data_IF_365472897747
#
_entry.id   IF_365472897747
#
_cell.length_a   1.000
_cell.length_b   1.000
_cell.length_c   1.000
_cell.angle_alpha   90.00
_cell.angle_beta   90.00
_cell.angle_gamma   90.00
#
_symmetry.space_group_name_H-M   'P 1'
#
loop_
_entity.id
_entity.type
_entity.pdbx_description
1 polymer ?
#
# COMPACT_ATOMS: atom_id res chain seq x y z
N UNK A 1 14.07 9.39 9.80
CA UNK A 1 12.80 10.21 9.51
C UNK A 1 12.20 10.03 10.97
N UNK A 2 11.21 11.17 11.31
CA UNK A 2 10.08 10.65 12.59
C UNK A 2 9.22 9.88 12.20
N UNK A 3 8.88 8.97 12.92
CA UNK A 3 7.48 8.33 12.92
C UNK A 3 6.42 9.01 13.27
N UNK A 4 6.14 10.02 13.99
CA UNK A 4 5.16 10.71 14.45
C UNK A 4 5.30 12.28 13.83
N UNK A 5 4.55 12.39 13.04
CA UNK A 5 4.50 14.17 12.31
C UNK A 5 4.42 15.00 13.59
N UNK A 6 5.36 15.84 13.81
CA UNK A 6 5.00 16.99 14.43
C UNK A 6 3.72 17.61 14.39
N UNK A 7 2.65 17.46 15.02
CA UNK A 7 1.54 18.24 15.42
C UNK A 7 0.52 16.98 14.96
N UNK A 8 0.30 15.99 14.44
CA UNK A 8 -0.11 14.71 14.85
C UNK A 8 -0.20 14.05 16.13
N UNK A 9 -0.86 14.46 17.36
CA UNK A 9 -1.19 13.81 18.82
C UNK A 9 -1.77 12.41 18.32
N UNK A 10 -2.29 12.32 17.49
CA UNK A 10 -3.22 10.79 17.37
C UNK A 10 -3.34 10.26 16.18
N UNK A 11 -2.02 10.15 15.59
CA UNK A 11 -1.77 9.66 14.34
C UNK A 11 -0.36 9.11 14.28
N UNK A 12 -0.26 7.84 13.67
CA UNK A 12 1.54 7.32 13.27
C UNK A 12 1.50 7.91 11.63
N UNK A 13 2.77 8.84 11.01
CA UNK A 13 2.49 9.07 10.07
C UNK A 13 3.99 8.33 9.41
N UNK A 14 3.59 7.45 8.33
CA UNK A 14 5.19 7.38 7.65
C UNK A 14 5.60 7.92 6.21
N UNK A 15 6.74 8.73 6.49
CA UNK A 15 7.20 9.76 5.26
C UNK A 15 8.29 8.58 4.58
N UNK A 16 8.08 8.07 3.19
CA UNK A 16 8.75 7.81 2.18
C UNK A 16 8.88 7.99 1.04
N UNK A 17 10.05 8.52 0.74
CA UNK A 17 10.45 8.87 -0.47
C UNK A 17 10.06 9.79 -0.69
N UNK A 18 9.48 10.24 -2.40
CA UNK A 18 8.90 11.22 -2.59
C UNK A 18 7.69 11.57 -2.19
N UNK A 19 7.24 9.89 -2.40
CA UNK A 19 5.57 9.61 -1.55
C UNK A 19 5.55 9.28 -0.34
N UNK A 20 4.25 9.28 0.27
CA UNK A 20 4.24 9.48 1.89
C UNK A 20 2.86 8.19 1.61
N UNK A 21 3.35 7.28 2.48
CA UNK A 21 2.59 6.18 3.05
C UNK A 21 2.27 6.39 4.20
N UNK A 22 0.85 6.55 5.20
CA UNK A 22 0.24 6.96 6.14
C UNK A 22 -0.14 6.02 6.68
N UNK A 23 0.14 5.54 7.72
CA UNK A 23 -0.44 4.38 8.86
C UNK A 23 -1.07 5.21 9.35
N UNK A 24 -2.42 5.13 9.90
CA UNK A 24 -3.50 6.05 11.10
C UNK A 24 -4.23 4.86 11.90
N UNK A 25 -3.53 5.13 13.31
CA UNK A 25 -4.10 4.72 14.47
C UNK A 25 -5.02 5.47 15.02
N UNK A 26 -6.54 5.54 15.12
CA UNK A 26 -7.06 6.26 15.19
C UNK A 26 -8.32 6.00 16.67
N UNK A 27 -8.98 6.68 17.53
CA UNK A 27 -8.47 7.95 17.97
C UNK A 27 -7.38 7.69 19.42
N UNK A 28 -6.35 7.47 19.25
CA UNK A 28 -5.03 6.77 19.93
C UNK A 28 -4.02 7.83 21.16
N UNK A 29 -3.99 7.99 22.07
CA UNK A 29 -2.69 8.69 22.60
C UNK A 29 -1.76 7.93 21.79
N UNK A 30 -0.43 9.13 22.36
CA UNK A 30 0.46 8.46 21.55
C UNK A 30 0.83 7.79 21.67
N UNK A 31 1.37 6.50 20.73
CA UNK A 31 1.81 5.09 20.67
C UNK A 31 2.82 5.30 21.79
N UNK A 32 2.75 4.79 22.67
CA UNK A 32 4.00 4.51 23.66
C UNK A 32 5.54 3.69 22.67
N UNK A 33 6.71 4.43 23.33
CA UNK A 33 8.17 3.99 22.93
C UNK A 33 7.77 2.76 23.00
N UNK A 34 8.32 2.00 21.77
CA UNK A 34 8.47 0.38 21.86
C UNK A 34 10.16 0.48 21.57
N UNK A 35 10.59 -0.62 22.60
CA UNK A 35 11.80 -1.36 22.06
C UNK A 35 11.38 -2.65 20.57
N UNK A 36 11.17 -2.46 20.02
CA UNK A 36 11.42 -3.21 19.35
C UNK A 36 12.45 -4.26 19.22
N UNK A 37 12.37 -5.86 19.35
CA UNK A 37 13.41 -6.66 19.33
C UNK A 37 13.00 -7.73 18.18
N UNK A 38 13.56 -8.75 18.21
CA UNK A 38 13.64 -9.49 17.16
C UNK A 38 13.26 -9.34 15.54
N UNK A 39 12.43 -10.14 14.89
CA UNK A 39 12.15 -9.20 13.03
C UNK A 39 11.69 -7.93 12.95
N UNK A 40 10.94 -7.86 14.06
CA UNK A 40 10.43 -6.35 13.81
C UNK A 40 11.76 -5.09 14.41
N UNK A 41 12.31 -5.55 15.28
CA UNK A 41 13.62 -4.61 15.55
C UNK A 41 14.77 -4.58 14.29
N UNK A 42 14.67 -5.85 13.82
CA UNK A 42 15.69 -5.98 12.71
C UNK A 42 14.96 -5.24 11.16
N UNK A 43 13.84 -5.54 11.01
CA UNK A 43 13.46 -4.73 10.05
C UNK A 43 13.22 -3.20 9.97
N UNK A 44 13.10 -2.68 11.37
CA UNK A 44 12.74 -1.21 11.89
C UNK A 44 14.42 -0.68 11.38
N UNK A 45 15.24 -1.46 11.89
CA UNK A 45 16.74 -1.00 11.19
C UNK A 45 17.22 -0.82 10.18
N UNK A 46 16.53 -1.69 9.33
CA UNK A 46 17.22 -1.92 7.90
C UNK A 46 16.30 -0.12 6.82
N UNK A 47 15.37 0.37 7.85
CA UNK A 47 14.72 1.67 6.72
C UNK A 47 15.90 2.30 7.17
N UNK A 48 16.68 2.33 7.46
CA UNK A 48 17.76 3.93 7.90
C UNK A 48 19.45 2.37 7.34
N UNK A 49 19.16 1.69 7.05
CA UNK A 49 20.76 0.70 6.65
C UNK A 49 21.40 1.31 5.62
N UNK A 50 22.76 1.51 5.97
CA UNK A 50 23.79 1.61 4.61
C UNK A 50 23.55 0.35 3.64
N UNK A 51 24.04 0.57 2.00
CA UNK A 51 23.93 -0.34 1.46
C UNK A 51 24.51 -1.40 1.16
N UNK A 52 25.72 -1.79 2.20
CA UNK A 52 25.97 -2.98 2.43
C UNK A 52 25.30 -4.16 3.08
N UNK A 53 24.66 -3.46 4.03
CA UNK A 53 23.47 -4.22 4.91
C UNK A 53 22.42 -4.40 4.22
N UNK A 54 21.81 -3.74 3.58
CA UNK A 54 20.59 -3.74 2.87
C UNK A 54 21.25 -5.01 1.62
N UNK A 55 22.11 -4.95 0.95
CA UNK A 55 22.44 -6.04 0.16
C UNK A 55 22.74 -7.43 0.91
N UNK A 56 23.18 -7.29 1.92
CA UNK A 56 22.69 -8.58 2.93
C UNK A 56 21.58 -9.55 3.14
N UNK A 57 20.96 -8.68 3.19
CA UNK A 57 19.56 -8.81 3.26
C UNK A 57 18.61 -8.96 2.33
N UNK A 58 19.18 -8.75 1.46
CA UNK A 58 18.32 -9.08 -0.26
C UNK A 58 18.72 -10.83 -0.49
N UNK A 59 18.95 -11.32 0.87
CA UNK A 59 19.21 -13.06 0.64
C UNK A 59 18.69 -13.14 1.58
N UNK A 60 17.66 -12.79 2.57
CA UNK A 60 17.13 -13.13 4.06
C UNK A 60 16.36 -14.45 3.44
N UNK A 61 15.65 -15.24 4.24
CA UNK A 61 14.71 -16.26 4.41
C UNK A 61 13.36 -15.41 4.49
N UNK A 62 13.51 -14.14 5.56
CA UNK A 62 12.37 -13.20 5.48
C UNK A 62 11.78 -12.98 4.16
N UNK A 63 10.34 -12.50 3.84
CA UNK A 63 10.05 -12.05 2.64
C UNK A 63 9.92 -10.21 3.36
N UNK A 64 9.56 -10.30 4.34
CA UNK A 64 9.81 -9.10 4.51
C UNK A 64 11.11 -8.19 4.28
N UNK A 65 12.04 -9.05 4.82
CA UNK A 65 13.41 -8.01 4.42
C UNK A 65 13.91 -8.08 3.62
N UNK A 66 13.92 -9.22 2.91
CA UNK A 66 14.24 -9.10 1.38
C UNK A 66 13.36 -7.58 1.03
N UNK A 67 12.23 -7.72 0.89
CA UNK A 67 11.27 -6.56 -0.15
C UNK A 67 11.81 -5.19 0.80
N UNK A 68 12.01 -5.13 1.90
CA UNK A 68 12.80 -3.90 2.77
C UNK A 68 14.01 -3.31 2.46
N UNK A 69 15.13 -4.39 2.37
CA UNK A 69 16.09 -4.41 1.69
C UNK A 69 15.95 -3.67 0.28
N UNK A 70 15.35 -4.73 -0.84
CA UNK A 70 15.32 -4.03 -2.01
C UNK A 70 14.85 -2.42 -1.88
N UNK A 71 13.67 -2.00 -1.76
CA UNK A 71 13.14 -0.65 -1.24
C UNK A 71 14.12 0.03 -0.76
N UNK A 72 14.87 -0.21 -0.11
CA UNK A 72 15.62 0.47 0.53
C UNK A 72 17.20 0.75 -0.66
N UNK A 73 17.68 0.21 -1.11
CA UNK A 73 18.27 -0.14 -2.27
C UNK A 73 17.91 0.92 -3.75
N UNK A 74 16.86 0.32 -3.92
CA UNK A 74 16.08 1.29 -4.84
C UNK A 74 15.94 3.01 -4.77
N UNK A 75 15.80 3.44 -2.96
CA UNK A 75 15.14 4.51 -2.69
C UNK A 75 16.79 5.29 -2.61
N UNK A 76 17.74 4.48 -2.49
CA UNK A 76 19.13 4.97 -2.34
C UNK A 76 20.23 4.86 -3.99
N UNK A 77 19.34 5.14 -5.01
CA UNK A 77 19.38 5.06 -6.46
C UNK A 77 20.47 3.98 -6.89
N UNK A 78 20.11 2.52 -6.29
CA UNK A 78 20.83 1.18 -6.65
C UNK A 78 20.03 0.53 -7.32
N UNK A 79 20.23 -0.07 -8.33
CA UNK A 79 19.54 -0.93 -9.74
C UNK A 79 19.28 -2.63 -8.67
N UNK A 80 18.86 -2.55 -8.26
CA UNK A 80 18.47 -4.15 -7.52
C UNK A 80 17.78 -5.60 -8.15
N UNK A 81 18.35 -6.24 -7.88
CA UNK A 81 17.72 -7.88 -9.05
C UNK A 81 16.02 -7.98 -8.36
N UNK A 82 15.40 -7.84 -8.72
CA UNK A 82 14.18 -8.20 -8.12
C UNK A 82 13.35 -10.12 -8.57
N UNK A 83 14.48 -10.41 -8.53
CA UNK A 83 14.26 -12.15 -8.98
C UNK A 83 13.71 -12.95 -7.71
N UNK A 84 14.39 -12.12 -6.10
CA UNK A 84 14.16 -12.89 -5.13
C UNK A 84 12.89 -12.95 -4.98
N UNK A 85 12.47 -11.46 -4.79
CA UNK A 85 11.13 -11.16 -4.41
C UNK A 85 10.03 -11.97 -5.19
N UNK A 86 9.98 -12.24 -6.52
CA UNK A 86 9.22 -12.84 -7.80
C UNK A 86 9.03 -14.04 -7.93
N UNK A 87 9.67 -14.89 -7.72
CA UNK A 87 9.88 -16.36 -6.93
C UNK A 87 9.08 -16.94 -5.88
N UNK A 88 8.42 -15.93 -5.43
CA UNK A 88 7.27 -15.94 -4.66
C UNK A 88 5.71 -15.90 -5.43
N UNK A 89 6.07 -15.37 -6.18
CA UNK A 89 4.13 -15.24 -7.00
C UNK A 89 4.40 -16.00 -8.19
N UNK A 90 5.34 -16.50 -8.91
CA UNK A 90 5.19 -17.44 -9.71
C UNK A 90 4.55 -18.28 -9.81
N UNK A 91 3.98 -19.32 -8.92
CA UNK A 91 3.56 -20.17 -7.66
C UNK A 91 1.94 -20.33 -8.47
N UNK A 92 1.13 -19.12 -8.75
CA UNK A 92 0.05 -19.14 -8.99
C UNK A 92 -0.35 -19.33 -10.60
N UNK A 93 -0.91 -20.31 -10.84
CA UNK A 93 -1.56 -20.27 -12.48
C UNK A 93 -2.85 -19.80 -12.02
N UNK A 94 -2.81 -18.53 -12.66
CA UNK A 94 -4.32 -18.09 -12.75
C UNK A 94 -5.08 -18.30 -13.70
N UNK A 95 -6.43 -19.00 -13.93
CA UNK A 95 -7.65 -19.17 -14.89
C UNK A 95 -8.13 -17.75 -14.71
N UNK A 96 -8.63 -17.51 -15.95
CA UNK A 96 -9.06 -16.52 -16.35
C UNK A 96 -10.59 -16.35 -16.26
N UNK A 97 -11.49 -15.73 -14.75
CA UNK A 97 -12.46 -15.58 -14.75
C UNK A 97 -12.72 -14.16 -15.41
N UNK A 98 -13.80 -13.90 -16.24
CA UNK A 98 -14.24 -13.39 -16.93
C UNK A 98 -15.36 -12.49 -15.90
N UNK A 99 -15.12 -11.92 -14.23
CA UNK A 99 -15.88 -10.89 -14.19
C UNK A 99 -15.86 -9.31 -14.38
N UNK A 100 -16.58 -8.25 -14.58
CA UNK A 100 -16.26 -7.03 -14.82
C UNK A 100 -16.06 -5.95 -14.26
N UNK A 101 -15.07 -6.61 -13.44
CA UNK A 101 -14.79 -5.31 -12.24
C UNK A 101 -13.08 -5.15 -12.47
N UNK A 102 -12.39 -4.74 -11.12
CA UNK A 102 -10.78 -4.73 -11.35
C UNK A 102 -10.00 -5.59 -11.89
N UNK A 103 -10.28 -6.89 -11.49
CA UNK A 103 -9.86 -7.70 -12.22
C UNK A 103 -10.17 -8.08 -13.94
N UNK A 104 -10.80 -7.42 -14.70
CA UNK A 104 -10.91 -7.02 -16.14
C UNK A 104 -9.86 -6.40 -16.44
N UNK A 105 -9.04 -5.36 -15.54
CA UNK A 105 -8.27 -4.34 -15.99
C UNK A 105 -6.48 -4.97 -15.68
N UNK A 106 -6.74 -5.74 -14.29
CA UNK A 106 -5.38 -5.98 -14.37
C UNK A 106 -5.44 -7.56 -13.94
N UNK A 107 -4.06 -8.63 -14.47
CA UNK A 107 -4.08 -9.66 -13.79
C UNK A 107 -3.92 -9.80 -12.70
N UNK A 108 -4.43 -10.67 -11.48
CA UNK A 108 -3.87 -11.16 -9.77
C UNK A 108 -2.72 -11.35 -9.79
N UNK A 109 -2.36 -12.23 -10.92
CA UNK A 109 -0.72 -12.31 -10.95
C UNK A 109 0.21 -10.74 -11.00
N UNK A 110 0.08 -10.22 -11.84
CA UNK A 110 0.43 -8.65 -12.22
C UNK A 110 0.64 -8.29 -11.08
N UNK A 111 -0.94 -8.12 -10.95
CA UNK A 111 -0.33 -7.08 -9.37
C UNK A 111 -0.12 -7.99 -8.05
N UNK A 112 -0.09 -9.06 -8.02
CA UNK A 112 1.00 -9.80 -6.39
C UNK A 112 2.59 -9.27 -7.37
N UNK A 113 3.10 -9.00 -7.96
CA UNK A 113 4.15 -8.91 -8.53
C UNK A 113 4.64 -7.56 -8.28
N UNK A 114 3.45 -6.62 -8.72
CA UNK A 114 3.50 -4.82 -8.44
C UNK A 114 3.52 -4.75 -6.82
N UNK A 115 2.72 -5.37 -5.88
CA UNK A 115 2.82 -5.54 -4.66
C UNK A 115 3.95 -5.68 -3.84
N UNK A 116 4.90 -6.35 -4.32
CA UNK A 116 5.83 -6.82 -3.86
C UNK A 116 7.32 -5.58 -4.12
N UNK A 117 7.17 -5.20 -5.14
CA UNK A 117 7.63 -4.59 -5.86
C UNK A 117 7.74 -2.78 -5.66
N UNK A 118 6.90 -2.77 -5.28
CA UNK A 118 5.82 -0.97 -4.78
C UNK A 118 6.45 -0.85 -3.62
N UNK A 119 7.32 -0.01 -3.80
CA UNK A 119 8.05 0.80 -2.29
C UNK A 119 7.09 1.45 -1.36
N UNK A 120 6.29 0.27 -0.37
CA UNK A 120 5.42 0.70 0.26
C UNK A 120 4.90 -0.19 1.06
N UNK A 121 4.45 -1.43 0.66
CA UNK A 121 3.87 -2.47 0.61
C UNK A 121 4.16 -3.42 1.68
N UNK A 122 6.01 -3.24 1.62
CA UNK A 122 6.24 -3.64 3.50
C UNK A 122 6.60 -3.04 4.33
N UNK A 123 6.56 -1.77 3.89
CA UNK A 123 6.69 -0.88 4.99
C UNK A 123 5.06 -0.79 5.63
N UNK A 124 3.83 -0.55 4.95
CA UNK A 124 2.73 -0.95 5.77
C UNK A 124 2.36 -1.85 6.48
N UNK A 125 2.94 -3.48 6.29
CA UNK A 125 2.79 -4.01 7.46
C UNK A 125 3.85 -3.81 8.58
N UNK A 126 4.74 -3.05 8.54
CA UNK A 126 5.84 -3.29 9.48
C UNK A 126 5.59 -2.46 10.21
N UNK A 127 4.41 -0.67 9.86
CA UNK A 127 4.16 0.13 11.27
C UNK A 127 2.99 -0.32 11.82
N UNK A 128 2.12 -1.12 11.08
CA UNK A 128 0.84 -1.75 11.49
C UNK A 128 1.41 -2.53 12.77
N UNK A 129 2.47 -3.37 12.48
CA UNK A 129 2.94 -4.41 13.64
C UNK A 129 3.89 -3.58 14.31
N UNK A 130 4.66 -2.59 14.14
CA UNK A 130 4.98 -1.83 15.62
C UNK A 130 3.46 -1.28 15.90
N UNK A 131 2.30 -0.57 15.74
CA UNK A 131 1.40 0.12 16.20
C UNK A 131 0.61 -1.26 16.73
N UNK A 132 0.23 -1.78 16.90
CA UNK A 132 -0.39 -2.97 16.86
C UNK A 132 0.10 -3.71 18.68
N UNK A 133 1.71 -3.80 18.37
CA UNK A 133 2.14 -4.26 19.71
C UNK A 133 2.27 -3.44 20.68
N UNK A 134 2.51 -2.23 19.87
CA UNK A 134 2.31 -0.99 21.02
C UNK A 134 1.04 -0.66 21.64
N UNK A 135 0.01 -0.88 21.22
CA UNK A 135 -1.46 -0.96 21.95
C UNK A 135 -1.88 -2.63 22.44
N UNK A 136 -0.67 -3.35 22.15
CA UNK A 136 -1.44 -4.77 22.70
C UNK A 136 -2.05 -5.53 22.15
N UNK A 137 -2.43 -5.20 20.87
CA UNK A 137 -3.33 -5.83 19.96
C UNK A 137 -2.84 -6.72 18.63
N UNK A 138 -1.42 -7.49 19.00
CA UNK A 138 -0.44 -8.18 18.24
C UNK A 138 -0.91 -9.55 18.45
N UNK A 139 -1.94 -10.49 19.06
CA UNK A 139 -2.17 -11.62 19.26
C UNK A 139 -4.01 -11.63 19.38
N UNK A 140 -4.65 -10.43 18.65
CA UNK A 140 -6.06 -10.96 18.17
C UNK A 140 -6.50 -11.30 17.04
N UNK A 141 -8.07 -11.86 17.07
CA UNK A 141 -8.78 -12.36 15.60
C UNK A 141 -8.79 -10.98 14.83
N UNK A 142 -8.77 -10.85 14.16
CA UNK A 142 -8.94 -9.57 13.44
C UNK A 142 -9.84 -9.57 12.16
N UNK A 143 -10.46 -8.89 11.60
CA UNK A 143 -10.49 -8.82 9.81
C UNK A 143 -9.91 -8.05 9.63
N UNK A 144 -9.48 -8.23 8.00
CA UNK A 144 -8.49 -7.74 7.22
C UNK A 144 -9.85 -7.34 5.85
N UNK A 145 -9.69 -6.38 5.86
CA UNK A 145 -10.55 -5.91 4.83
C UNK A 145 -9.94 -5.18 3.13
N UNK A 146 -10.61 -6.45 2.44
CA UNK A 146 -9.59 -6.09 1.01
C UNK A 146 -8.33 -6.59 0.76
N UNK A 147 -8.34 -8.08 1.42
CA UNK A 147 -6.79 -8.57 1.62
C UNK A 147 -6.00 -8.95 0.32
N UNK A 148 -7.14 -9.19 -0.96
CA UNK A 148 -6.14 -9.22 -2.06
C UNK A 148 -5.66 -10.21 -2.13
N UNK A 149 -4.50 -10.79 -3.55
CA UNK A 149 -3.58 -11.84 -3.15
C UNK A 149 -2.77 -11.86 -1.79
N UNK A 150 -2.82 -11.45 -0.64
CA UNK A 150 -2.55 -11.25 0.38
C UNK A 150 -0.88 -11.42 0.99
N UNK A 151 -0.52 -10.75 0.28
CA UNK A 151 1.22 -10.25 0.41
C UNK A 151 1.09 -9.17 1.39
N UNK A 152 0.56 -8.75 2.16
CA UNK A 152 0.86 -7.87 2.97
C UNK A 152 0.29 -8.40 4.42
N UNK A 153 -0.48 -9.12 4.73
CA UNK A 153 -1.07 -9.86 5.48
C UNK A 153 -0.47 -11.00 5.76
N UNK A 154 0.89 -11.54 4.46
CA UNK A 154 1.73 -12.51 4.93
C UNK A 154 2.77 -12.15 5.59
N UNK A 155 3.24 -10.71 5.14
CA UNK A 155 4.32 -9.73 6.46
C UNK A 155 3.78 -9.75 7.24
N UNK A 156 2.55 -9.22 7.98
CA UNK A 156 2.15 -8.48 8.83
C UNK A 156 2.40 -10.06 9.48
N UNK A 157 1.45 -10.89 9.19
CA UNK A 157 2.13 -12.56 9.96
C UNK A 157 3.30 -13.37 10.16
N UNK A 158 4.42 -12.47 9.34
CA UNK A 158 5.80 -12.84 9.81
C UNK A 158 6.22 -11.69 10.87
N UNK A 159 5.91 -10.60 11.02
CA UNK A 159 5.69 -10.19 12.30
C UNK A 159 5.34 -10.15 13.91
N UNK A 160 4.40 -10.54 13.23
CA UNK A 160 3.03 -10.58 14.39
C UNK A 160 2.67 -12.11 14.33
N UNK A 161 3.11 -13.33 14.25
CA UNK A 161 2.58 -14.88 14.16
C UNK A 161 1.25 -15.19 14.69
N UNK A 162 1.20 -14.72 15.85
CA UNK A 162 0.09 -15.08 16.72
C UNK A 162 -1.40 -14.23 16.59
N UNK A 163 -1.06 -13.48 15.28
CA UNK A 163 -2.49 -12.63 14.91
C UNK A 163 -3.66 -13.65 14.23
N UNK A 164 -4.88 -13.72 14.25
CA UNK A 164 -5.64 -14.40 13.73
C UNK A 164 -6.57 -14.15 12.74
N UNK A 165 -5.64 -13.73 11.50
CA UNK A 165 -6.98 -13.23 10.17
C UNK A 165 -8.19 -13.99 10.10
N UNK A 166 -9.18 -12.54 9.34
CA UNK A 166 -10.11 -13.40 9.28
C UNK A 166 -10.07 -12.53 7.73
N UNK A 167 -10.12 -13.30 6.74
CA UNK A 167 -9.85 -12.42 5.48
C UNK A 167 -11.16 -11.99 4.60
N UNK A 168 -11.63 -10.70 4.16
CA UNK A 168 -12.42 -10.39 3.39
C UNK A 168 -11.99 -10.09 2.00
N UNK A 169 -12.47 -10.27 0.65
CA UNK A 169 -12.19 -10.81 -0.24
C UNK A 169 -13.23 -10.93 -1.09
N UNK A 170 -13.72 -9.76 -1.95
CA UNK A 170 -14.85 -10.13 -3.02
C UNK A 170 -14.63 -10.75 -4.09
N UNK A 171 -12.86 -10.82 -4.76
CA UNK A 171 -12.20 -10.83 -6.09
C UNK A 171 -12.08 -12.62 -5.92
N UNK A 172 -12.74 -13.38 -6.57
CA UNK A 172 -12.48 -14.72 -6.74
C UNK A 172 -11.01 -15.15 -7.14
N UNK A 173 -10.75 -14.48 -8.02
CA UNK A 173 -8.87 -14.93 -8.44
C UNK A 173 -8.48 -14.31 -7.22
N UNK A 174 -8.47 -13.20 -6.48
CA UNK A 174 -7.87 -12.82 -5.46
C UNK A 174 -8.00 -13.86 -4.07
N UNK A 175 -8.79 -14.90 -3.83
CA UNK A 175 -8.69 -15.50 -2.74
C UNK A 175 -8.29 -16.83 -3.52
N UNK A 176 -8.35 -17.23 -4.85
CA UNK A 176 -7.46 -18.47 -5.38
C UNK A 176 -5.73 -18.19 -4.75
N UNK A 177 -5.68 -16.98 -5.38
CA UNK A 177 -4.50 -16.62 -4.73
C UNK A 177 -3.96 -16.45 -3.15
N UNK A 178 -4.84 -16.01 -2.44
CA UNK A 178 -4.58 -15.80 -1.19
C UNK A 178 -4.38 -17.40 -0.31
N UNK A 179 -5.53 -17.76 -0.59
CA UNK A 179 -5.41 -19.72 -0.53
C UNK A 179 -4.38 -20.43 -0.82
N UNK A 180 -3.78 -20.04 -1.71
CA UNK A 180 -2.69 -20.49 -1.97
C UNK A 180 -0.99 -19.89 -1.29
N UNK A 181 -1.20 -18.50 -1.08
CA UNK A 181 0.25 -17.85 -0.32
C UNK A 181 -0.30 -18.25 1.32
N UNK A 182 -1.23 -18.02 1.86
CA UNK A 182 -1.44 -18.72 3.43
C UNK A 182 -2.54 -19.43 3.61
N UNK A 183 -2.23 -21.02 3.47
CA UNK A 183 -3.20 -22.00 3.53
C UNK A 183 -4.33 -21.93 4.87
N UNK A 184 -5.39 -22.69 4.99
CA UNK A 184 -6.29 -22.23 6.05
C UNK A 184 -6.62 -20.87 6.77
N UNK A 185 -6.11 -19.70 5.93
CA UNK A 185 -6.99 -18.09 6.47
C UNK A 185 -8.36 -18.07 5.80
N UNK A 186 -9.01 -18.17 7.06
CA UNK A 186 -10.52 -17.77 6.97
C UNK A 186 -10.87 -16.83 6.31
N UNK A 187 -11.71 -16.92 5.00
CA UNK A 187 -12.36 -15.61 3.78
C UNK A 187 -13.69 -15.84 4.19
N UNK A 188 -14.27 -14.81 3.80
CA UNK A 188 -15.73 -13.94 3.58
C UNK A 188 -15.46 -13.18 2.03
N UNK A 189 -16.29 -14.15 1.29
CA UNK A 189 -16.08 -13.57 0.41
C UNK A 189 -17.25 -12.47 -0.38
N UNK A 190 -17.77 -11.81 0.49
CA UNK A 190 -18.52 -10.63 0.46
C UNK A 190 -17.86 -9.03 0.18
N UNK A 191 -18.58 -8.42 -0.57
CA UNK A 191 -17.91 -7.00 -0.61
C UNK A 191 -17.94 -6.13 1.39
N UNK A 192 -16.78 -5.94 1.95
CA UNK A 192 -16.97 -5.08 3.25
C UNK A 192 -18.31 -4.59 3.77
N UNK A 193 -18.56 -3.61 2.97
CA UNK A 193 -19.95 -2.88 2.90
C UNK A 193 -20.87 -3.26 3.14
N UNK A 194 -21.50 -4.70 2.65
CA UNK A 194 -22.51 -5.50 3.02
C UNK A 194 -22.25 -6.41 3.73
N UNK A 195 -20.96 -7.00 4.08
CA UNK A 195 -20.80 -7.98 5.10
C UNK A 195 -21.62 -7.71 6.45
N UNK A 196 -22.61 -9.00 6.69
CA UNK A 196 -23.06 -8.77 7.90
C UNK A 196 -23.06 -9.81 8.96
N UNK A 197 -21.24 -9.82 9.55
CA UNK A 197 -21.53 -11.16 10.25
C UNK A 197 -22.11 -11.31 11.24
N UNK A 198 -22.28 -12.26 12.56
CA UNK A 198 -22.64 -12.32 13.56
C UNK A 198 -21.79 -11.89 14.72
N UNK A 199 -20.32 -11.80 14.35
CA UNK A 199 -19.03 -11.93 15.27
C UNK A 199 -18.52 -9.81 15.22
N UNK A 200 -18.42 -9.65 16.03
CA UNK A 200 -16.99 -7.86 15.92
C UNK A 200 -16.59 -8.26 16.19
N UNK A 201 -15.16 -7.17 16.29
CA UNK A 201 -13.79 -7.70 16.40
C UNK A 201 -12.80 -6.86 17.16
N UNK A 202 -12.07 -6.84 17.85
CA UNK A 202 -11.47 -6.31 18.69
C UNK A 202 -10.50 -5.16 17.59
N UNK A 203 -10.21 -5.88 16.20
CA UNK A 203 -9.24 -5.24 15.20
C UNK A 203 -9.80 -5.45 14.10
N UNK A 204 -9.61 -4.43 13.07
CA UNK A 204 -10.16 -4.26 11.87
C UNK A 204 -9.15 -3.79 11.15
N UNK A 205 -8.29 -4.28 10.05
CA UNK A 205 -6.92 -3.90 9.35
C UNK A 205 -7.40 -3.85 7.86
N UNK A 206 -7.16 -2.67 7.47
CA UNK A 206 -7.41 -2.24 5.97
C UNK A 206 -6.30 -1.72 5.06
N UNK A 207 -5.51 -2.31 3.90
CA UNK A 207 -4.75 -2.16 3.62
C UNK A 207 -4.24 -1.82 2.05
N UNK A 208 -4.47 -0.67 1.62
CA UNK A 208 -4.09 -0.18 0.14
C UNK A 208 -5.90 -0.74 -0.43
N UNK A 209 -7.19 -1.15 0.12
CA UNK A 209 -8.31 -1.10 -0.47
C UNK A 209 -8.97 0.43 0.06
N UNK A 210 -8.55 0.64 1.17
CA UNK A 210 -10.13 1.73 1.48
C UNK A 210 -10.79 2.75 0.40
N UNK A 211 -9.75 2.57 -0.27
CA UNK A 211 -10.29 3.95 -1.22
C UNK A 211 -10.80 3.53 -2.37
N UNK A 212 -11.15 2.31 -2.49
CA UNK A 212 -11.94 1.40 -3.60
C UNK A 212 -13.56 1.51 -2.53
N UNK A 213 -13.41 1.97 -1.50
CA UNK A 213 -14.80 1.74 -1.09
C UNK A 213 -15.45 3.20 -1.11
N UNK A 214 -16.62 3.24 -0.84
CA UNK A 214 -16.89 4.43 -0.17
C UNK A 214 -16.55 5.04 1.02
N UNK A 215 -15.73 5.34 1.28
CA UNK A 215 -15.16 6.35 2.63
C UNK A 215 -16.34 6.47 4.14
N UNK A 216 -17.61 6.93 3.87
CA UNK A 216 -18.85 7.10 5.03
C UNK A 216 -19.03 5.58 4.69
N UNK A 217 -19.77 4.45 4.08
CA UNK A 217 -19.86 3.24 4.57
C UNK A 217 -18.93 2.53 4.97
N UNK A 218 -17.68 2.08 4.68
CA UNK A 218 -16.52 1.92 5.24
C UNK A 218 -16.08 2.30 6.55
N UNK A 219 -16.10 3.52 6.83
CA UNK A 219 -16.47 3.92 8.12
C UNK A 219 -17.63 3.44 9.41
N UNK A 220 -18.58 3.55 8.51
CA UNK A 220 -19.60 3.06 9.60
C UNK A 220 -20.01 1.52 9.45
N UNK A 221 -19.63 0.63 8.45
CA UNK A 221 -19.42 -0.88 8.67
C UNK A 221 -18.31 -1.17 9.71
N UNK A 222 -16.96 -0.48 10.23
CA UNK A 222 -16.26 -0.81 10.35
C UNK A 222 -16.64 -0.38 12.04
N UNK A 223 -17.33 0.78 12.11
CA UNK A 223 -17.77 0.97 13.42
C UNK A 223 -18.71 0.13 14.01
N UNK A 224 -19.84 -0.27 13.51
CA UNK A 224 -20.56 -1.98 13.47
C UNK A 224 -19.82 -2.62 13.82
N UNK A 225 -19.04 -3.24 13.15
CA UNK A 225 -18.07 -4.49 13.06
C UNK A 225 -17.35 -4.50 14.49
N UNK A 226 -16.56 -2.89 14.61
CA UNK A 226 -15.72 -3.21 16.28
C UNK A 226 -16.74 -3.50 17.43
N UNK A 227 -16.03 -3.99 18.22
CA UNK A 227 -16.66 -4.49 19.74
C UNK A 227 -15.98 -2.80 20.24
N UNK A 228 -17.14 -3.05 21.21
CA UNK A 228 -16.69 -1.56 21.90
C UNK A 228 -15.05 -1.47 22.75
N UNK A 229 -14.03 -0.73 22.13
CA UNK A 229 -12.84 -0.51 22.60
C UNK A 229 -11.82 -0.79 21.09
N UNK A 230 -12.16 -1.44 20.28
CA UNK A 230 -12.17 -2.35 19.64
C UNK A 230 -10.95 -0.95 18.19
N UNK A 231 -9.78 -1.46 17.67
CA UNK A 231 -9.43 -0.52 16.47
C UNK A 231 -9.52 -0.63 15.39
N UNK A 232 -9.56 0.37 14.67
CA UNK A 232 -9.52 0.29 13.07
C UNK A 232 -8.56 1.02 12.88
N UNK A 233 -7.83 0.14 12.28
CA UNK A 233 -6.31 0.41 11.09
C UNK A 233 -6.33 0.52 9.91
N UNK A 234 -5.59 1.60 9.33
CA UNK A 234 -5.84 1.85 7.83
C UNK A 234 -4.69 2.70 7.14
N UNK A 235 -3.86 1.78 6.70
CA UNK A 235 -2.35 2.17 5.53
C UNK A 235 -3.01 1.91 4.24
N UNK A 236 -3.16 3.10 3.90
CA UNK A 236 -3.38 3.39 2.26
C UNK A 236 -2.75 4.49 2.15
N UNK A 237 -3.13 4.85 0.72
CA UNK A 237 -2.56 5.77 -0.06
C UNK A 237 -3.11 7.35 0.00
N UNK A 238 -2.84 8.58 0.92
CA UNK A 238 -3.15 9.36 1.30
C UNK A 238 -2.12 10.64 0.35
N UNK A 239 -3.19 11.18 -0.01
CA UNK A 239 -2.40 12.32 -0.99
C UNK A 239 -1.46 13.27 0.27
N UNK A 240 -0.85 13.88 -0.21
CA UNK A 240 -0.41 14.95 1.09
C UNK A 240 -1.69 16.31 1.28
N UNK A 241 -1.77 16.89 2.20
CA UNK A 241 -2.40 17.59 2.39
C UNK A 241 -2.02 19.09 1.23
N UNK A 242 -3.11 19.84 0.64
CA UNK A 242 -2.76 20.81 -0.05
C UNK A 242 -3.96 21.30 0.31
N UNK A 243 -3.75 23.31 -0.07
CA UNK A 243 -4.57 23.89 0.26
C UNK A 243 -5.41 24.63 -1.07
N UNK A 244 -4.60 24.08 -2.27
CA UNK A 244 -4.45 24.77 -3.84
C UNK A 244 -4.99 23.72 -4.74
N UNK A 245 -5.49 24.15 -5.66
CA UNK A 245 -5.41 23.19 -7.26
C UNK A 245 -4.34 22.25 -7.84
N UNK A 246 -3.19 23.68 -7.43
CA UNK A 246 -1.65 23.14 -7.88
C UNK A 246 -1.46 22.82 -6.78
N UNK A 247 -1.07 22.52 -5.71
CA UNK A 247 -0.50 21.38 -4.89
C UNK A 247 -0.95 20.00 -4.91
N UNK A 248 -2.12 20.24 -4.91
CA UNK A 248 -3.43 18.63 -5.50
C UNK A 248 -2.64 18.20 -6.59
N UNK A 249 -2.53 19.18 -7.79
CA UNK A 249 -1.92 18.61 -8.91
C UNK A 249 -0.68 17.82 -9.28
N UNK A 250 0.49 18.56 -8.21
CA UNK A 250 1.50 18.57 -7.94
C UNK A 250 1.52 17.26 -6.80
N UNK A 251 0.69 17.12 -6.03
CA UNK A 251 0.64 15.70 -4.70
C UNK A 251 0.46 14.63 -5.72
N UNK A 252 -0.65 14.68 -6.53
CA UNK A 252 -1.19 13.84 -7.26
C UNK A 252 -0.08 13.28 -8.66
N UNK A 253 0.46 14.39 -9.40
CA UNK A 253 1.87 13.85 -10.08
C UNK A 253 3.06 13.01 -9.48
N UNK A 254 3.37 13.63 -8.26
CA UNK A 254 4.79 12.52 -7.20
C UNK A 254 4.14 11.46 -6.65
N UNK A 255 2.56 11.60 -6.39
CA UNK A 255 1.91 9.78 -5.95
C UNK A 255 2.13 9.07 -7.20
N UNK A 256 1.58 9.04 -8.24
CA UNK A 256 1.27 7.91 -9.29
C UNK A 256 2.70 8.02 -10.06
N UNK A 257 3.66 8.84 -10.19
CA UNK A 257 4.76 8.91 -10.47
C UNK A 257 5.96 7.91 -9.70
N UNK A 258 5.72 8.19 -8.25
CA UNK A 258 6.46 7.69 -7.31
C UNK A 258 5.98 5.89 -7.58
N UNK A 259 4.58 5.48 -7.86
CA UNK A 259 4.41 4.51 -7.81
C UNK A 259 4.91 3.32 -9.32
N UNK A 260 5.20 4.20 -10.35
CA UNK A 260 6.37 3.60 -11.43
C UNK A 260 7.59 3.42 -11.06
N UNK A 261 8.24 3.90 -10.27
CA UNK A 261 9.79 4.00 -9.73
C UNK A 261 10.11 2.57 -9.83
N UNK A 262 9.75 1.28 -9.15
CA UNK A 262 10.34 0.31 -8.90
C UNK A 262 10.00 -0.48 -10.23
N UNK A 263 9.31 -0.10 -11.36
CA UNK A 263 9.50 -0.94 -12.34
C UNK A 263 10.15 -0.71 -13.42
N UNK A 264 10.70 -2.25 -13.94
CA UNK A 264 11.94 -1.92 -14.94
C UNK A 264 11.36 -1.41 -15.74
N UNK A 265 10.65 -0.35 -16.50
CA UNK A 265 10.35 0.59 -17.57
C UNK A 265 11.62 1.55 -17.98
N UNK A 266 11.91 1.38 -18.82
CA UNK A 266 12.59 2.54 -19.50
C UNK A 266 11.89 3.65 -19.64
N UNK A 267 12.77 4.52 -18.51
CA UNK A 267 12.04 6.09 -18.32
C UNK A 267 12.26 6.97 -19.24
N UNK A 268 10.79 7.27 -19.72
CA UNK A 268 10.68 8.24 -21.02
C UNK A 268 10.67 9.59 -20.62
N UNK A 269 11.40 10.98 -21.59
CA UNK A 269 11.69 12.02 -21.44
C UNK A 269 10.75 13.01 -20.89
N UNK A 270 9.05 12.33 -21.09
CA UNK A 270 7.71 13.28 -20.55
C UNK A 270 8.11 12.29 -19.54
N UNK A 271 8.11 11.43 -19.08
CA UNK A 271 7.83 11.12 -17.47
C UNK A 271 8.73 11.05 -16.92
N UNK A 272 10.12 11.45 -16.82
CA UNK A 272 11.14 12.44 -16.44
C UNK A 272 10.76 13.49 -16.19
N UNK A 273 10.47 14.19 -17.07
CA UNK A 273 10.01 15.36 -17.15
C UNK A 273 8.95 16.06 -16.42
N UNK A 274 7.91 15.13 -15.98
CA UNK A 274 6.99 15.11 -15.58
C UNK A 274 7.20 14.89 -14.19
N UNK A 275 8.23 13.99 -13.25
CA UNK A 275 8.30 14.08 -12.36
C UNK A 275 9.03 15.26 -11.87
N UNK A 276 9.96 15.45 -12.47
CA UNK A 276 10.82 16.59 -12.26
C UNK A 276 10.23 17.82 -11.99
N UNK A 277 9.08 18.35 -12.93
CA UNK A 277 8.35 19.46 -12.78
C UNK A 277 7.58 19.49 -11.08
N UNK A 278 7.54 18.42 -10.84
CA UNK A 278 6.42 18.22 -9.86
C UNK A 278 7.05 18.32 -8.64
N UNK A 279 8.23 17.58 -8.53
CA UNK A 279 9.71 17.74 -7.31
C UNK A 279 9.42 19.00 -7.41
N UNK A 280 9.90 19.98 -8.31
CA UNK A 280 10.34 21.70 -8.53
C UNK A 280 8.78 22.55 -7.82
N UNK A 281 7.95 21.77 -7.84
CA UNK A 281 6.70 22.57 -7.37
C UNK A 281 5.89 23.40 -8.63
N UNK A 282 6.29 22.38 -9.52
CA UNK A 282 5.47 23.72 -10.89
C UNK A 282 4.47 22.96 -11.17
N UNK A 283 3.10 23.59 -11.31
CA UNK A 283 2.00 22.84 -11.73
C UNK A 283 1.83 22.60 -13.73
N UNK A 284 2.20 23.79 -13.91
CA UNK A 284 1.94 24.07 -15.71
C UNK A 284 2.80 22.77 -16.37
N UNK A 285 1.66 22.50 -17.42
CA UNK A 285 1.98 21.25 -17.91
C UNK A 285 2.15 20.01 -17.98
N UNK A 286 1.84 19.50 -16.31
CA UNK A 286 1.97 18.17 -16.25
C UNK A 286 0.84 17.63 -16.72
N UNK A 287 -0.17 18.05 -16.93
CA UNK A 287 -0.93 17.32 -17.89
C UNK A 287 -0.30 16.81 -19.36
N UNK A 288 -0.08 18.24 -19.71
CA UNK A 288 0.29 17.71 -21.24
C UNK A 288 1.60 16.37 -21.33
N UNK A 289 2.66 16.68 -20.19
CA UNK A 289 3.44 15.68 -20.07
C UNK A 289 3.24 14.09 -19.47
N UNK A 290 1.95 13.86 -19.06
CA UNK A 290 1.28 12.76 -18.37
C UNK A 290 0.60 12.41 -19.55
N UNK A 291 -0.09 13.16 -20.36
CA UNK A 291 -0.73 12.49 -21.77
C UNK A 291 0.42 12.35 -23.10
N UNK A 292 1.37 13.00 -22.80
CA UNK A 292 2.59 12.33 -23.94
C UNK A 292 3.77 10.94 -22.86
N UNK A 293 3.55 11.20 -21.87
CA UNK A 293 4.33 9.98 -21.13
C UNK A 293 3.67 8.60 -21.28
N UNK A 294 1.91 8.83 -21.64
CA UNK A 294 1.11 7.62 -21.83
C UNK A 294 1.13 7.04 -23.02
N UNK A 295 1.29 8.19 -23.65
CA UNK A 295 1.49 7.97 -25.62
C UNK A 295 2.56 7.08 -26.19
N UNK A 296 3.96 7.30 -24.78
CA UNK A 296 4.84 6.91 -25.49
C UNK A 296 4.74 5.49 -25.22
N UNK A 297 4.02 5.27 -23.66
CA UNK A 297 3.66 3.53 -23.18
C UNK A 297 3.00 3.15 -24.37
N UNK A 298 2.37 3.26 -25.34
CA UNK A 298 0.95 2.86 -25.82
C UNK A 298 1.37 1.46 -26.85
N UNK A 299 2.77 1.45 -27.43
CA UNK A 299 2.91 0.51 -28.12
C UNK A 299 3.46 -0.32 -27.38
N UNK A 300 3.75 -0.37 -26.12
CA UNK A 300 4.12 -1.86 -25.51
C UNK A 300 3.22 -2.60 -24.92
N UNK A 301 3.52 -3.66 -24.95
CA UNK A 301 2.74 -4.80 -24.40
C UNK A 301 2.80 -5.27 -23.12
N UNK A 302 4.46 -5.00 -22.57
CA UNK A 302 4.47 -5.63 -21.54
C UNK A 302 3.80 -5.46 -20.44
N UNK A 303 3.59 -6.66 -19.36
CA UNK A 303 2.98 -5.90 -17.89
C UNK A 303 3.11 -4.79 -17.43
N UNK A 304 4.14 -4.83 -17.16
CA UNK A 304 4.78 -3.39 -16.12
C UNK A 304 4.25 -1.50 -17.19
N UNK A 305 4.89 -2.19 -18.39
CA UNK A 305 4.06 -0.84 -19.18
C UNK A 305 2.64 -1.01 -19.61
N UNK A 306 1.69 -2.24 -19.35
CA UNK A 306 0.22 -1.80 -18.95
C UNK A 306 -0.71 -1.09 -17.64
N UNK A 307 0.61 -1.61 -17.20
CA UNK A 307 0.51 -1.02 -15.37
C UNK A 307 0.77 0.64 -14.96
N UNK A 308 1.81 0.28 -15.73
CA UNK A 308 1.81 2.27 -16.03
C UNK A 308 1.43 2.87 -17.26
N UNK A 309 0.30 2.52 -18.02
CA UNK A 309 -0.58 2.98 -18.72
C UNK A 309 -2.20 3.13 -17.61
N UNK A 310 -2.12 2.08 -16.60
CA UNK A 310 -3.39 2.11 -15.80
C UNK A 310 -2.76 3.88 -14.83
N UNK A 311 -2.34 4.01 -14.13
CA UNK A 311 -1.24 4.57 -13.24
C UNK A 311 -1.56 6.54 -14.00
N UNK A 312 -0.69 6.50 -14.94
CA UNK A 312 -0.88 7.45 -15.89
C UNK A 312 -2.65 7.79 -15.90
N UNK A 313 -3.20 6.84 -16.74
CA UNK A 313 -4.91 7.23 -16.58
C UNK A 313 -5.07 7.41 -15.36
N UNK A 314 -5.34 7.02 -14.58
CA UNK A 314 -5.58 7.41 -13.15
C UNK A 314 -5.08 8.78 -12.91
N UNK A 315 -3.80 8.77 -12.99
CA UNK A 315 -3.56 10.55 -13.04
C UNK A 315 -4.08 11.59 -13.30
N UNK A 316 -3.96 11.31 -15.21
CA UNK A 316 -5.23 12.36 -15.58
C UNK A 316 -6.79 12.09 -15.18
N UNK A 317 -7.08 11.32 -14.80
CA UNK A 317 -8.63 11.21 -14.34
C UNK A 317 -8.89 11.81 -12.99
N UNK A 318 -7.62 11.50 -11.94
CA UNK A 318 -7.44 12.58 -11.24
C UNK A 318 -7.03 14.23 -10.98
N UNK A 319 -6.61 14.63 -12.30
CA UNK A 319 -6.28 15.71 -12.29
C UNK A 319 -7.62 16.36 -13.02
N UNK A 320 -8.34 16.08 -13.91
CA UNK A 320 -9.40 16.26 -13.82
C UNK A 320 -10.43 16.46 -13.14
N UNK A 321 -10.48 15.71 -11.90
CA UNK A 321 -11.22 15.93 -10.76
C UNK A 321 -11.67 16.82 -10.05
N UNK A 322 -12.58 17.60 -10.31
CA UNK A 322 -13.27 18.76 -9.64
C UNK A 322 -13.63 18.13 -8.06
N UNK A 323 -12.88 17.63 -7.14
CA UNK A 323 -13.28 17.69 -6.32
C UNK A 323 -13.26 18.82 -4.97
N UNK A 324 -14.24 19.38 -4.28
CA UNK A 324 -13.84 19.93 -3.06
C UNK A 324 -13.37 19.22 -1.84
N UNK A 325 -11.69 19.79 -1.92
CA UNK A 325 -10.89 19.56 -1.35
C UNK A 325 -11.31 18.87 0.19
N UNK A 326 -11.50 17.83 0.12
CA UNK A 326 -11.42 16.71 1.92
C UNK A 326 -9.70 15.85 0.95
N UNK A 327 -8.69 16.18 1.46
CA UNK A 327 -7.68 14.98 1.63
C UNK A 327 -8.38 13.76 2.64
N UNK A 328 -7.79 12.89 1.94
CA UNK A 328 -8.47 11.66 3.08
C UNK A 328 -8.00 11.78 4.45
N UNK A 329 -7.27 11.96 4.82
CA UNK A 329 -6.60 12.34 6.23
C UNK A 329 -8.06 12.93 6.87
N UNK A 330 -8.12 14.41 6.34
CA UNK A 330 -9.69 15.22 7.22
C UNK A 330 -10.54 14.41 7.00
N UNK A 331 -10.89 13.44 5.90
CA UNK A 331 -12.63 12.90 5.98
C UNK A 331 -11.81 11.51 7.15
N UNK A 332 -10.87 11.50 7.66
CA UNK A 332 -10.62 10.26 8.72
C UNK A 332 -10.73 11.10 10.49
N UNK A 333 -10.53 12.46 9.92
CA UNK A 333 -10.19 13.12 11.20
C UNK A 333 -11.58 13.99 11.51
N UNK A 334 -12.40 14.33 10.83
CA UNK A 334 -13.67 14.93 10.82
C UNK A 334 -14.80 13.63 11.19
#
# INVERSE_FOLDING_TARGET
>A
GRWLAPGFQEGVFVRWGANRTYLFSLPLAPLPRLEAQGLLGEALALLHAPKEDLRSHGQSPSLLLRTLAWEGLLLKGEVADPAPLLVQTARSPVGSSKEEDWESRISVDLYARVELLHPGYARQPLFLAYGLQAVGLEKERFLDVGTGPGHHLLLLLELLPHLEPVAVEPSPASRQALAQLIPGVEVLPEDFTLLDPEETFPLIVCVGASHHMSTWRFLEKAYRLLRPGGLLAVADEFLRPFTTREERARNLVLHHTAYLLPFPLEETEALWALRLLALQGESRGLRALAEEALQDLETRSDAFATFARLELQALLAGLDYEVETKTYPRRFLE
#
